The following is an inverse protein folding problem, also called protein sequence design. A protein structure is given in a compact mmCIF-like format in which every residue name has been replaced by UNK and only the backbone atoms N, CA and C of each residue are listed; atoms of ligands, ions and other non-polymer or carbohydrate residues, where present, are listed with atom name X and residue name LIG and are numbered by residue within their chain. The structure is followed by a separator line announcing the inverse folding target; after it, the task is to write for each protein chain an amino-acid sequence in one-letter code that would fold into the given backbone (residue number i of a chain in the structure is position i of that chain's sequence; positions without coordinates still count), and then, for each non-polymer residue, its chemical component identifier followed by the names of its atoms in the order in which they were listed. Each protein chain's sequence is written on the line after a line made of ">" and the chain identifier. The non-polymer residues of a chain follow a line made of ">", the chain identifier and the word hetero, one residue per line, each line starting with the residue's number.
data_IF_057168158377
#
_entry.id   IF_057168158377
#
_cell.length_a   1.000
_cell.length_b   1.000
_cell.length_c   1.000
_cell.angle_alpha   90.00
_cell.angle_beta   90.00
_cell.angle_gamma   90.00
#
_symmetry.space_group_name_H-M   'P 1'
#
loop_
_entity.id
_entity.type
_entity.pdbx_description
1 polymer ?
#
# COMPACT_ATOMS: atom_id res chain seq x y z
N UNK A 1 -2.33 8.60 12.12
CA UNK A 1 -1.39 8.84 13.54
C UNK A 1 -0.63 7.78 13.83
N UNK A 2 1.13 7.67 14.24
CA UNK A 2 1.68 6.85 14.26
C UNK A 2 2.25 6.97 15.55
N UNK A 3 2.94 6.22 16.41
CA UNK A 3 4.14 6.87 17.66
C UNK A 3 5.25 6.26 17.45
N UNK A 4 6.45 6.92 17.62
CA UNK A 4 7.93 6.10 17.33
C UNK A 4 7.95 5.37 18.62
N UNK A 5 8.36 4.02 18.31
CA UNK A 5 8.39 3.09 19.31
C UNK A 5 9.75 3.37 19.99
N UNK A 6 10.98 4.03 19.12
CA UNK A 6 12.03 4.15 20.45
C UNK A 6 12.08 5.42 21.20
N UNK A 7 10.91 6.20 20.67
CA UNK A 7 10.95 7.04 22.04
C UNK A 7 9.11 7.82 21.59
N UNK A 8 8.96 7.15 22.73
CA UNK A 8 7.42 6.54 23.09
C UNK A 8 6.65 8.25 23.49
N UNK A 9 7.00 9.41 23.67
CA UNK A 9 6.98 10.96 23.45
C UNK A 9 6.70 11.32 22.22
N UNK A 10 7.02 10.83 21.72
CA UNK A 10 7.25 11.26 19.83
C UNK A 10 5.75 10.29 18.91
N UNK A 11 4.68 11.21 18.23
CA UNK A 11 4.12 11.11 17.13
C UNK A 11 4.04 12.00 16.73
N UNK A 12 3.62 10.89 15.40
CA UNK A 12 3.63 11.97 13.41
C UNK A 12 1.80 11.59 13.27
N UNK A 13 1.37 12.33 12.71
CA UNK A 13 0.21 12.22 12.07
C UNK A 13 0.26 12.99 10.40
N UNK A 14 -0.78 12.89 9.47
CA UNK A 14 -1.07 13.34 8.68
C UNK A 14 -2.10 14.14 8.85
N UNK A 15 -2.18 15.41 8.16
CA UNK A 15 -3.29 16.48 8.02
C UNK A 15 -4.31 16.25 6.61
N UNK A 16 -5.24 16.72 6.69
CA UNK A 16 -6.06 17.03 5.51
C UNK A 16 -5.30 17.73 4.62
N UNK A 17 -4.27 18.66 4.82
CA UNK A 17 -3.38 19.52 3.81
C UNK A 17 -2.37 18.50 3.28
N UNK A 18 -2.39 17.26 3.60
CA UNK A 18 -1.29 16.22 3.08
C UNK A 18 0.20 16.54 4.15
N UNK A 19 -0.08 17.51 5.21
CA UNK A 19 1.47 17.79 5.68
C UNK A 19 1.61 16.55 6.59
N UNK A 20 2.88 16.50 6.97
CA UNK A 20 3.55 15.68 7.93
C UNK A 20 3.70 16.33 9.10
N UNK A 21 2.93 16.21 10.24
CA UNK A 21 3.43 16.75 11.56
C UNK A 21 4.23 15.65 12.57
N UNK A 22 4.98 16.19 13.18
CA UNK A 22 5.83 15.99 14.42
C UNK A 22 5.43 16.34 15.66
N UNK A 23 4.95 15.49 16.83
CA UNK A 23 4.67 16.29 18.57
C UNK A 23 5.99 15.26 18.77
N UNK A 24 7.19 16.06 19.24
CA UNK A 24 8.28 14.84 20.79
C UNK A 24 7.73 15.10 22.31
N UNK A 25 6.68 15.62 22.61
CA UNK A 25 6.70 15.76 23.79
C UNK A 25 5.37 15.47 23.96
N UNK A 26 4.44 14.78 23.66
CA UNK A 26 2.98 14.54 24.08
C UNK A 26 1.94 16.02 24.49
N UNK A 27 2.87 16.95 23.76
CA UNK A 27 2.00 18.66 24.45
C UNK A 27 0.73 18.48 22.85
N UNK A 28 -0.06 18.86 22.98
CA UNK A 28 -1.00 19.38 21.89
C UNK A 28 -0.51 20.23 21.10
N UNK A 29 0.32 21.25 21.82
CA UNK A 29 0.79 22.68 21.17
C UNK A 29 1.94 22.48 20.79
N UNK A 30 2.52 21.03 20.17
CA UNK A 30 3.88 21.38 19.60
C UNK A 30 3.85 20.65 18.81
N UNK A 31 2.67 20.51 18.15
CA UNK A 31 2.87 19.70 16.45
C UNK A 31 3.47 20.91 16.19
N UNK A 32 4.87 20.42 15.19
CA UNK A 32 6.00 21.00 14.07
C UNK A 32 5.54 20.59 13.12
N UNK A 33 4.91 21.30 11.50
CA UNK A 33 5.59 20.72 10.56
C UNK A 33 6.77 19.91 9.91
N UNK A 34 6.99 18.35 9.56
CA UNK A 34 7.91 18.14 8.99
C UNK A 34 8.37 18.06 7.15
N UNK A 35 7.31 18.50 6.90
CA UNK A 35 6.86 18.78 5.63
C UNK A 35 6.46 19.99 5.04
N UNK A 36 7.04 20.88 4.15
CA UNK A 36 6.15 22.21 3.52
C UNK A 36 5.63 21.65 2.70
N UNK A 37 4.55 23.20 1.35
CA UNK A 37 3.58 22.48 0.93
C UNK A 37 4.21 22.21 -0.46
N UNK A 38 5.91 22.08 -0.39
CA UNK A 38 6.48 21.68 -2.12
C UNK A 38 6.56 20.18 -1.98
N UNK A 39 6.62 19.84 -0.56
CA UNK A 39 6.94 18.06 -0.33
C UNK A 39 5.99 17.52 -1.17
N UNK A 40 4.70 17.29 -1.41
CA UNK A 40 4.09 16.73 -2.55
C UNK A 40 4.36 16.80 -4.10
N UNK A 41 4.87 18.05 -4.98
CA UNK A 41 4.34 18.45 -5.94
C UNK A 41 5.70 18.24 -6.62
N UNK A 42 6.65 16.93 -5.94
CA UNK A 42 7.55 16.37 -7.13
C UNK A 42 7.18 15.29 -8.03
N UNK A 43 6.35 14.05 -7.13
CA UNK A 43 6.13 12.98 -7.57
C UNK A 43 4.96 12.48 -8.26
N UNK A 44 4.03 12.99 -8.32
CA UNK A 44 3.03 12.71 -9.35
C UNK A 44 3.27 12.68 -10.58
N UNK A 45 4.12 13.57 -11.03
CA UNK A 45 4.81 13.74 -12.05
C UNK A 45 5.54 12.97 -13.14
N UNK A 46 5.47 11.73 -12.53
CA UNK A 46 6.28 10.74 -13.07
C UNK A 46 5.04 9.48 -14.07
N UNK A 47 3.67 9.31 -13.64
CA UNK A 47 2.79 8.76 -14.22
C UNK A 47 2.56 9.40 -15.96
N UNK A 48 3.34 10.60 -15.48
CA UNK A 48 2.86 10.81 -17.42
C UNK A 48 4.23 12.02 -17.59
N UNK A 49 5.61 12.14 -18.10
CA UNK A 49 6.37 12.70 -18.25
C UNK A 49 6.07 13.76 -19.04
N UNK A 50 5.11 13.65 -19.77
CA UNK A 50 4.64 14.63 -20.94
C UNK A 50 3.65 15.39 -20.49
N UNK A 51 2.73 15.64 -18.60
CA UNK A 51 1.37 15.63 -19.17
C UNK A 51 1.89 16.60 -17.88
N UNK A 52 2.58 16.49 -17.27
CA UNK A 52 3.26 17.26 -15.67
C UNK A 52 1.66 17.44 -14.30
N UNK A 53 0.47 16.52 -14.43
CA UNK A 53 -0.58 16.61 -13.66
C UNK A 53 -0.31 15.86 -12.23
N UNK A 54 -0.41 16.87 -11.13
CA UNK A 54 -0.74 15.86 -9.90
C UNK A 54 -1.89 15.52 -9.72
N UNK A 55 -1.73 14.66 -8.58
CA UNK A 55 -2.89 14.49 -8.26
C UNK A 55 -3.82 15.67 -7.81
N UNK A 56 -4.88 16.01 -8.57
CA UNK A 56 -5.73 17.08 -7.92
C UNK A 56 -6.20 17.07 -7.31
N UNK A 57 -5.89 15.58 -6.19
CA UNK A 57 -6.91 15.26 -4.71
C UNK A 57 -5.94 14.28 -4.41
N UNK A 58 -5.63 14.50 -3.22
CA UNK A 58 -4.49 13.35 -2.87
C UNK A 58 -6.08 12.93 -1.33
N UNK A 59 -6.86 11.80 -1.91
CA UNK A 59 -8.02 11.00 -0.78
C UNK A 59 -7.47 10.28 0.19
N UNK A 60 -6.49 9.44 0.31
CA UNK A 60 -5.77 8.83 1.08
C UNK A 60 -4.53 9.23 1.54
N UNK A 61 -3.93 9.12 2.64
CA UNK A 61 -2.69 8.86 3.40
C UNK A 61 -2.54 7.88 4.55
N UNK A 62 -1.04 7.15 4.51
CA UNK A 62 -0.89 6.37 5.28
C UNK A 62 0.65 6.67 5.89
N UNK A 63 1.28 6.32 7.08
CA UNK A 63 2.14 6.13 8.07
C UNK A 63 2.50 5.14 8.45
N UNK A 64 3.32 4.37 8.09
CA UNK A 64 4.29 3.24 8.98
C UNK A 64 5.94 3.99 9.80
N UNK A 65 6.02 3.15 10.49
CA UNK A 65 7.56 3.32 11.00
C UNK A 65 8.67 2.26 11.31
N UNK A 66 9.58 1.96 10.67
CA UNK A 66 10.47 1.18 11.10
C UNK A 66 11.00 1.32 12.32
N UNK A 67 11.38 0.59 13.13
CA UNK A 67 12.72 0.69 14.10
C UNK A 67 13.51 -0.80 14.61
N UNK A 68 14.39 -0.59 15.08
CA UNK A 68 14.81 -1.19 15.79
C UNK A 68 15.86 -1.00 17.30
N UNK A 69 15.45 0.59 17.68
CA UNK A 69 15.68 1.23 18.78
C UNK A 69 17.46 1.79 18.37
N UNK A 70 17.60 1.99 18.03
CA UNK A 70 18.99 2.54 17.27
C UNK A 70 18.57 3.66 15.81
N UNK A 71 17.49 2.78 15.14
CA UNK A 71 17.35 3.65 13.35
C UNK A 71 15.43 3.40 13.50
N UNK A 72 15.53 4.80 12.75
CA UNK A 72 14.26 4.59 12.39
C UNK A 72 14.26 5.27 11.19
N UNK A 73 12.99 4.24 10.68
CA UNK A 73 13.17 5.08 9.28
C UNK A 73 11.47 5.33 9.09
N UNK A 74 10.64 6.46 8.90
CA UNK A 74 9.22 7.07 8.70
C UNK A 74 9.08 6.58 7.73
N UNK A 75 8.16 5.73 6.90
CA UNK A 75 7.64 5.64 6.05
C UNK A 75 5.95 6.65 5.55
N UNK A 76 6.15 7.22 4.50
CA UNK A 76 4.43 8.24 4.40
C UNK A 76 4.54 7.39 2.75
N UNK A 77 2.83 6.82 2.71
CA UNK A 77 2.58 6.62 1.30
C UNK A 77 1.23 7.86 0.85
N UNK A 78 0.77 8.13 -0.10
CA UNK A 78 -0.36 9.07 -0.57
C UNK A 78 -0.83 8.14 -1.45
N UNK A 79 -2.34 8.49 -1.35
CA UNK A 79 -3.24 8.02 -2.64
C UNK A 79 -3.59 9.26 -2.99
N UNK A 80 -4.11 9.42 -4.37
CA UNK A 80 -4.51 10.67 -5.02
C UNK A 80 -5.15 10.00 -6.65
N UNK A 81 -5.85 10.65 -6.87
CA UNK A 81 -6.60 10.94 -8.00
C UNK A 81 -6.38 11.88 -8.74
N UNK A 82 -5.77 11.91 -10.27
CA UNK A 82 -5.31 13.21 -10.97
C UNK A 82 -6.44 12.95 -12.09
N UNK A 83 -7.12 14.48 -12.88
CA UNK A 83 -8.27 14.43 -13.17
C UNK A 83 -7.68 14.77 -14.98
N UNK A 84 -7.34 13.94 -15.32
CA UNK A 84 -6.98 14.49 -16.79
C UNK A 84 -8.08 15.16 -17.80
N UNK A 85 -9.07 14.50 -17.89
CA UNK A 85 -9.77 15.50 -18.04
C UNK A 85 -11.70 15.10 -17.33
N UNK A 86 -12.66 15.63 -17.56
CA UNK A 86 -14.19 15.34 -16.90
C UNK A 86 -13.87 13.91 -16.82
N UNK A 87 -13.86 13.23 -18.06
CA UNK A 87 -13.90 11.57 -18.46
C UNK A 87 -13.38 10.98 -18.10
N UNK A 88 -11.50 10.98 -17.43
CA UNK A 88 -10.50 10.51 -17.16
C UNK A 88 -9.81 10.78 -15.59
N UNK A 89 -10.30 9.50 -14.89
CA UNK A 89 -9.64 9.67 -13.85
C UNK A 89 -8.33 8.62 -13.37
N UNK A 90 -7.43 9.03 -13.16
CA UNK A 90 -5.95 8.49 -12.94
C UNK A 90 -5.61 8.48 -11.67
N UNK A 91 -5.44 7.18 -11.34
CA UNK A 91 -4.91 6.91 -9.64
C UNK A 91 -3.39 6.90 -9.74
N UNK A 92 -3.21 8.14 -8.61
CA UNK A 92 -1.51 8.62 -8.28
C UNK A 92 -1.05 7.90 -6.75
N UNK A 93 0.01 7.27 -6.76
CA UNK A 93 0.09 7.28 -5.51
C UNK A 93 1.96 7.51 -5.50
N UNK A 94 2.24 8.10 -4.54
CA UNK A 94 3.20 8.67 -3.89
C UNK A 94 4.11 8.06 -3.01
N UNK A 95 5.45 7.70 -2.91
CA UNK A 95 5.72 7.34 -1.48
C UNK A 95 7.18 7.84 -0.90
N UNK A 96 7.16 7.89 -0.18
CA UNK A 96 8.23 8.34 0.63
C UNK A 96 8.73 8.11 1.93
N UNK A 97 10.07 8.17 2.33
CA UNK A 97 10.58 7.80 3.57
C UNK A 97 11.77 9.01 3.98
N UNK A 98 11.92 8.29 5.16
CA UNK A 98 12.91 9.51 5.92
C UNK A 98 13.71 8.87 7.25
N UNK A 99 14.81 9.13 7.15
CA UNK A 99 15.90 8.47 7.95
C UNK A 99 16.23 9.48 9.17
N UNK A 100 15.69 10.36 9.16
CA UNK A 100 16.24 11.53 9.94
C UNK A 100 14.93 11.92 11.10
N UNK A 101 13.79 11.32 11.15
CA UNK A 101 12.47 11.99 11.87
C UNK A 101 11.70 12.86 10.96
N UNK A 102 11.81 12.61 9.62
CA UNK A 102 11.17 14.09 8.79
C UNK A 102 11.85 15.05 8.60
N UNK A 103 13.16 15.36 9.11
CA UNK A 103 13.99 16.45 8.68
C UNK A 103 14.52 16.25 7.07
N UNK A 104 14.77 15.82 6.46
CA UNK A 104 14.76 15.14 4.87
C UNK A 104 14.00 13.86 4.63
N UNK A 105 13.22 13.51 3.22
CA UNK A 105 12.46 13.13 3.00
C UNK A 105 13.47 13.07 1.51
N UNK A 106 13.29 11.11 1.25
CA UNK A 106 13.59 10.76 -0.02
C UNK A 106 12.06 9.95 -0.74
N UNK A 107 12.10 10.49 -2.44
CA UNK A 107 11.26 9.57 -2.95
C UNK A 107 11.52 8.23 -2.66
N UNK A 108 10.32 7.11 -3.04
CA UNK A 108 10.32 6.10 -3.55
C UNK A 108 9.40 5.91 -4.66
N UNK A 109 9.57 5.20 -5.88
CA UNK A 109 9.03 5.31 -6.88
C UNK A 109 7.09 4.26 -6.09
N UNK A 110 6.41 4.61 -7.21
CA UNK A 110 5.40 4.08 -7.00
C UNK A 110 5.85 2.43 -7.61
N UNK A 111 4.55 1.53 -7.17
CA UNK A 111 4.50 0.21 -7.90
C UNK A 111 3.57 0.39 -9.31
N UNK A 112 3.91 1.32 -10.15
CA UNK A 112 3.68 0.97 -11.25
C UNK A 112 4.13 0.62 -12.32
N UNK A 113 3.93 -0.26 -13.14
CA UNK A 113 4.45 -1.22 -13.92
C UNK A 113 5.36 -0.83 -15.14
N UNK A 114 5.37 0.46 -15.97
CA UNK A 114 5.51 0.72 -17.16
C UNK A 114 6.92 0.55 -17.14
N UNK A 115 8.21 -0.07 -16.66
CA UNK A 115 9.21 -0.64 -16.43
C UNK A 115 9.73 -1.76 -16.09
N UNK A 116 9.21 -2.79 -15.56
CA UNK A 116 9.92 -3.81 -14.90
C UNK A 116 9.56 -5.01 -16.22
N UNK A 117 8.71 -4.65 -17.44
CA UNK A 117 8.65 -5.31 -18.38
C UNK A 117 9.40 -5.12 -19.64
N UNK A 118 10.17 -4.10 -20.11
CA UNK A 118 10.31 -4.00 -21.60
C UNK A 118 12.09 -4.25 -21.57
N UNK A 119 12.75 -5.23 -20.53
CA UNK A 119 14.05 -5.78 -20.70
C UNK A 119 14.17 -7.20 -21.73
N UNK A 120 12.95 -7.34 -21.69
CA UNK A 120 13.06 -9.39 -22.15
C UNK A 120 12.61 -9.12 -23.32
N UNK A 121 12.20 -8.19 -24.33
CA UNK A 121 12.56 -8.46 -25.98
C UNK A 121 11.65 -8.61 -26.57
N UNK A 122 10.59 -9.37 -25.92
CA UNK A 122 9.12 -9.84 -26.29
C UNK A 122 8.38 -8.29 -26.67
N UNK A 123 8.09 -8.38 -28.73
CA UNK A 123 7.23 -6.79 -28.49
C UNK A 123 5.41 -7.27 -28.96
N UNK A 124 5.27 -8.00 -27.54
CA UNK A 124 3.50 -7.59 -27.39
C UNK A 124 3.61 -6.75 -26.11
N UNK A 125 3.16 -5.65 -25.97
CA UNK A 125 2.53 -3.92 -24.97
C UNK A 125 1.55 -4.62 -24.58
N UNK A 126 1.70 -5.77 -24.01
CA UNK A 126 0.39 -6.24 -23.53
C UNK A 126 1.41 -6.97 -21.89
N UNK A 127 1.50 -6.48 -21.38
CA UNK A 127 2.00 -6.52 -19.90
C UNK A 127 0.00 -6.19 -19.05
N UNK A 128 -0.51 -6.90 -18.34
CA UNK A 128 -1.44 -6.09 -17.52
C UNK A 128 -1.33 -4.71 -17.19
N UNK A 129 -2.10 -3.91 -17.67
CA UNK A 129 -1.80 -2.10 -17.16
C UNK A 129 -1.78 -2.11 -15.56
N UNK A 130 -0.92 -2.13 -14.97
CA UNK A 130 -0.80 -2.09 -13.78
C UNK A 130 -0.77 -0.11 -13.25
N UNK A 131 -1.91 0.24 -13.48
CA UNK A 131 -2.03 1.55 -12.93
C UNK A 131 -4.10 1.87 -12.94
N UNK A 132 -4.72 0.83 -13.63
CA UNK A 132 -6.46 0.92 -13.15
C UNK A 132 -6.64 0.35 -12.10
N UNK A 133 -6.06 1.11 -11.04
CA UNK A 133 -5.93 0.58 -9.34
C UNK A 133 -7.39 0.70 -8.73
N UNK A 134 -8.45 1.12 -9.81
CA UNK A 134 -9.37 1.37 -9.13
C UNK A 134 -9.76 2.14 -8.37
N UNK A 135 -10.88 3.04 -7.54
CA UNK A 135 -11.06 4.27 -7.20
C UNK A 135 -10.89 3.36 -5.35
N UNK A 136 -10.56 2.36 -5.61
CA UNK A 136 -10.42 1.88 -3.93
C UNK A 136 -9.31 2.16 -3.14
N UNK A 137 -8.43 2.81 -3.60
CA UNK A 137 -7.19 3.13 -2.90
C UNK A 137 -7.87 4.40 -1.61
N UNK A 138 -8.71 4.96 -2.70
CA UNK A 138 -9.39 5.95 -1.48
C UNK A 138 -9.94 5.80 -0.33
N UNK A 139 -10.49 4.20 -0.23
CA UNK A 139 -11.00 3.70 1.03
C UNK A 139 -10.04 3.00 1.89
N UNK A 140 -9.20 1.92 1.06
CA UNK A 140 -8.51 0.68 1.45
C UNK A 140 -7.47 0.86 1.24
N UNK A 141 -6.60 1.75 1.18
CA UNK A 141 -5.16 1.66 1.17
C UNK A 141 -4.16 1.40 2.02
N UNK A 142 -3.67 1.09 2.44
CA UNK A 142 -2.57 0.34 2.81
C UNK A 142 -1.39 0.13 3.18
N UNK A 143 -0.20 0.73 4.09
CA UNK A 143 1.33 0.11 4.26
C UNK A 143 1.52 -0.37 5.56
N UNK A 144 2.75 -1.18 5.24
CA UNK A 144 3.52 -1.21 6.37
C UNK A 144 5.27 -1.31 6.41
N UNK A 145 6.00 -0.87 7.06
CA UNK A 145 7.26 -1.17 7.43
C UNK A 145 7.52 -2.54 7.74
N UNK A 146 8.30 -3.40 7.54
CA UNK A 146 9.21 -4.53 7.99
C UNK A 146 9.42 -4.32 9.12
N UNK A 147 9.17 -5.26 10.19
CA UNK A 147 9.56 -4.27 11.53
C UNK A 147 11.13 -5.52 11.58
N UNK A 148 11.83 -6.22 10.61
CA UNK A 148 12.62 -6.83 11.10
C UNK A 148 13.79 -6.31 9.93
N UNK A 149 13.29 -5.79 8.78
CA UNK A 149 14.29 -5.28 7.80
C UNK A 149 14.14 -4.31 7.21
N UNK A 150 14.71 -3.05 7.47
CA UNK A 150 14.13 -1.56 7.03
C UNK A 150 13.96 -1.87 5.65
N UNK A 151 14.52 -2.62 4.85
CA UNK A 151 14.90 -1.96 3.46
C UNK A 151 13.14 -2.60 2.73
N UNK A 152 12.29 -3.68 3.11
CA UNK A 152 11.08 -3.80 2.90
C UNK A 152 10.15 -2.81 3.65
N UNK A 153 9.17 -2.49 2.53
CA UNK A 153 7.82 -1.69 2.61
C UNK A 153 6.74 -2.45 1.69
N UNK A 154 5.69 -2.58 2.74
CA UNK A 154 4.35 -3.77 2.27
C UNK A 154 3.35 -2.67 1.34
N UNK A 155 2.60 -2.93 0.82
CA UNK A 155 1.91 -1.93 0.11
C UNK A 155 0.54 -2.65 -0.31
N UNK A 156 -0.76 -2.14 0.14
CA UNK A 156 -1.99 -2.86 -0.93
C UNK A 156 -2.90 -1.71 -0.71
N UNK A 157 -4.17 -2.38 -0.97
CA UNK A 157 -5.22 -1.36 -0.90
C UNK A 157 -6.46 -1.47 -2.13
N UNK A 158 -5.61 -1.81 -3.21
CA UNK A 158 -6.17 -1.57 -4.55
C UNK A 158 -7.14 -3.07 -5.12
N UNK A 159 -7.68 -3.05 -6.50
CA UNK A 159 -8.18 -4.35 -7.08
C UNK A 159 -7.06 -5.87 -7.04
N UNK A 160 -7.04 -6.04 -5.63
CA UNK A 160 -6.24 -7.78 -5.61
C UNK A 160 -4.50 -7.27 -5.51
N UNK A 161 -3.96 -6.20 -5.60
CA UNK A 161 -2.02 -6.13 -5.73
C UNK A 161 -2.04 -5.67 -4.22
N UNK A 162 -1.18 -6.79 -3.79
CA UNK A 162 -0.06 -6.68 -2.40
C UNK A 162 1.14 -6.74 -3.12
N UNK A 163 1.83 -5.35 -2.68
CA UNK A 163 3.51 -4.97 -2.83
C UNK A 163 4.49 -5.38 -1.94
N UNK A 164 5.29 -6.08 -1.96
CA UNK A 164 6.57 -5.25 -1.69
C UNK A 164 7.76 -4.71 -2.20
N UNK A 165 7.84 -3.62 -1.66
CA UNK A 165 9.04 -2.60 -2.06
C UNK A 165 10.60 -3.18 -1.44
N UNK A 166 11.04 -3.41 -2.08
CA UNK A 166 12.79 -3.75 -1.85
C UNK A 166 13.50 -2.39 -1.88
N UNK A 167 14.50 -1.67 -0.88
CA UNK A 167 15.17 -0.27 -0.80
C UNK A 167 16.66 -0.92 -1.50
N UNK A 168 16.78 -2.10 -1.69
CA UNK A 168 18.07 -2.65 -1.90
C UNK A 168 18.39 -3.03 -3.12
N UNK A 169 17.90 -2.63 -4.13
CA UNK A 169 17.91 -2.33 -5.70
C UNK A 169 18.12 -1.21 -6.29
N UNK A 170 19.50 -1.37 -6.13
CA UNK A 170 20.23 0.47 -6.81
C UNK A 170 20.46 0.36 -8.23
N UNK A 171 19.91 -0.94 -8.97
CA UNK A 171 20.00 -1.53 -10.35
C UNK A 171 19.68 -0.79 -11.51
N UNK A 172 19.67 0.74 -11.55
CA UNK A 172 19.99 1.45 -12.72
C UNK A 172 19.87 3.08 -12.16
N UNK A 173 21.18 3.52 -11.64
CA UNK A 173 21.32 4.72 -11.20
C UNK A 173 21.30 5.82 -12.52
N UNK A 174 20.75 5.22 -13.50
CA UNK A 174 21.20 6.47 -14.43
C UNK A 174 19.80 7.23 -14.83
N UNK A 175 18.86 7.28 -13.93
CA UNK A 175 17.78 8.55 -13.86
C UNK A 175 17.70 8.53 -12.09
N UNK A 176 18.06 9.88 -11.31
CA UNK A 176 17.55 10.33 -10.60
C UNK A 176 16.88 10.01 -9.31
N UNK A 177 16.28 8.66 -9.76
CA UNK A 177 15.44 7.81 -8.56
C UNK A 177 16.33 6.72 -7.79
N UNK A 178 16.33 6.77 -6.63
CA UNK A 178 17.08 5.85 -5.89
C UNK A 178 15.98 5.06 -5.63
N UNK A 179 16.58 3.83 -5.98
CA UNK A 179 16.23 2.87 -4.71
C UNK A 179 15.01 1.71 -4.55
N UNK A 180 13.99 1.90 -5.48
CA UNK A 180 12.83 0.34 -5.20
C UNK A 180 12.58 -0.12 -5.84
N UNK A 181 12.63 -1.64 -6.08
CA UNK A 181 11.41 -2.17 -6.45
C UNK A 181 10.36 -2.90 -5.98
N UNK A 182 9.08 -2.43 -6.68
CA UNK A 182 8.42 -3.34 -6.65
C UNK A 182 8.08 -4.89 -7.12
N UNK A 183 7.36 -5.64 -6.15
CA UNK A 183 7.44 -7.05 -6.65
C UNK A 183 5.75 -7.21 -5.91
N UNK A 184 4.65 -8.31 -6.41
CA UNK A 184 3.67 -8.66 -6.50
C UNK A 184 4.09 -10.16 -4.92
N UNK A 185 3.34 -9.71 -4.49
CA UNK A 185 3.24 -10.56 -2.78
C UNK A 185 2.46 -12.01 -3.65
N UNK A 186 1.98 -12.18 -4.44
CA UNK A 186 0.68 -13.01 -4.89
C UNK A 186 1.55 -12.89 -6.39
N UNK A 187 0.89 -14.38 -7.10
CA UNK A 187 0.93 -14.89 -8.45
C UNK A 187 0.19 -13.98 -9.19
N UNK A 188 0.63 -13.89 -10.38
CA UNK A 188 -0.17 -12.78 -11.37
C UNK A 188 -0.55 -14.38 -12.44
N UNK A 189 -1.96 -13.42 -12.78
CA UNK A 189 -2.67 -14.52 -13.63
C UNK A 189 -2.80 -13.78 -14.88
N UNK A 190 -1.76 -13.91 -15.74
CA UNK A 190 -1.92 -13.23 -17.06
C UNK A 190 -2.33 -14.64 -18.37
N UNK A 191 -3.29 -14.44 -19.21
CA UNK A 191 -3.81 -14.91 -19.82
C UNK A 191 -4.10 -16.53 -20.47
N UNK A 192 -4.45 -16.83 -18.86
CA UNK A 192 -4.40 -18.40 -18.51
C UNK A 192 -3.40 -19.16 -18.12
N UNK A 193 -2.08 -18.14 -17.67
CA UNK A 193 -1.06 -18.63 -17.48
C UNK A 193 -0.72 -17.91 -15.94
N UNK A 194 -0.82 -18.73 -14.58
CA UNK A 194 0.00 -18.12 -13.58
C UNK A 194 1.54 -17.95 -13.38
N UNK A 195 1.73 -16.87 -13.60
CA UNK A 195 2.95 -16.89 -13.16
C UNK A 195 3.83 -16.67 -11.89
N UNK A 196 3.93 -17.78 -11.44
CA UNK A 196 4.14 -17.91 -10.03
C UNK A 196 5.58 -17.05 -9.52
N UNK A 197 5.26 -15.57 -8.93
CA UNK A 197 6.49 -15.03 -8.99
C UNK A 197 6.51 -15.36 -7.21
N UNK A 198 5.78 -14.85 -6.47
CA UNK A 198 5.96 -14.88 -4.99
C UNK A 198 4.95 -15.46 -4.19
N UNK A 199 4.29 -16.77 -4.89
CA UNK A 199 3.89 -17.70 -3.92
C UNK A 199 3.95 -19.13 -4.33
N UNK A 200 3.92 -20.11 -3.74
CA UNK A 200 4.51 -21.45 -3.93
C UNK A 200 3.45 -22.05 -4.64
N UNK A 201 2.31 -22.18 -4.13
CA UNK A 201 0.93 -22.81 -4.93
C UNK A 201 -0.40 -21.92 -5.66
N UNK A 202 0.31 -20.44 -5.85
CA UNK A 202 -0.88 -19.94 -6.69
C UNK A 202 -1.87 -18.94 -5.77
N UNK A 203 -1.31 -18.83 -4.74
CA UNK A 203 -2.51 -18.33 -3.29
C UNK A 203 -2.15 -16.59 -3.71
N UNK A 204 -3.65 -16.27 -3.11
CA UNK A 204 -3.42 -14.95 -3.02
C UNK A 204 -4.89 -14.80 -1.97
N UNK A 205 -4.77 -13.32 -0.99
CA UNK A 205 -5.64 -12.95 -0.51
C UNK A 205 -6.82 -12.42 -1.46
N UNK A 206 -7.89 -11.83 -0.91
CA UNK A 206 -9.21 -11.29 -1.45
C UNK A 206 -8.16 -9.54 -1.31
N UNK A 207 -8.62 -9.07 -2.99
CA UNK A 207 -8.58 -7.40 -3.21
C UNK A 207 -9.30 -6.64 -1.89
N UNK A 208 -8.63 -5.34 -2.21
CA UNK A 208 -9.79 -4.25 -1.18
C UNK A 208 -8.69 -4.49 0.37
N UNK A 209 -7.39 -4.41 0.33
CA UNK A 209 -6.68 -4.76 1.29
C UNK A 209 -6.70 -3.72 2.21
N UNK A 210 -7.46 -3.81 3.54
CA UNK A 210 -7.57 -2.42 4.62
C UNK A 210 -6.33 -1.99 5.39
N UNK A 211 -5.40 -3.38 5.95
CA UNK A 211 -4.88 -2.79 6.92
C UNK A 211 -3.65 -4.26 6.73
N UNK A 212 -2.39 -3.66 7.33
CA UNK A 212 -1.48 -4.90 7.12
C UNK A 212 -1.18 -4.83 8.61
N UNK A 213 -0.72 -6.06 8.97
CA UNK A 213 0.12 -6.11 10.75
C UNK A 213 1.04 -7.27 10.58
N UNK A 214 2.19 -7.65 11.46
CA UNK A 214 2.95 -8.40 11.40
C UNK A 214 3.08 -9.48 13.23
N UNK A 215 3.09 -10.53 12.59
CA UNK A 215 2.81 -11.57 13.74
C UNK A 215 4.26 -11.94 14.21
N UNK A 216 4.90 -10.85 15.24
CA UNK A 216 6.40 -11.32 15.75
C UNK A 216 7.06 -12.54 16.10
N UNK A 217 5.88 -13.60 16.68
CA UNK A 217 5.88 -15.07 16.94
C UNK A 217 6.37 -15.93 16.18
N UNK A 218 5.99 -15.60 14.60
CA UNK A 218 6.17 -16.99 13.32
C UNK A 218 7.04 -15.71 12.17
N UNK A 219 6.60 -14.31 12.23
CA UNK A 219 8.07 -13.53 11.55
C UNK A 219 6.74 -13.64 10.54
N UNK A 220 5.76 -13.10 10.52
CA UNK A 220 4.32 -13.88 8.70
C UNK A 220 3.91 -12.33 9.03
N UNK A 221 3.84 -12.01 8.12
CA UNK A 221 2.81 -10.71 7.57
C UNK A 221 0.93 -11.12 7.49
N UNK A 222 0.70 -10.19 8.19
CA UNK A 222 -0.76 -10.23 8.54
C UNK A 222 -1.08 -9.35 7.70
N UNK A 223 -2.62 -9.39 6.36
CA UNK A 223 -3.35 -8.20 5.86
C UNK A 223 -4.98 -8.99 6.54
N UNK A 224 -5.76 -7.86 6.17
CA UNK A 224 -7.31 -7.89 6.52
C UNK A 224 -7.88 -7.26 5.16
N UNK A 225 -9.24 -8.05 4.91
CA UNK A 225 -9.97 -7.41 3.71
C UNK A 225 -11.02 -7.69 3.94
N UNK A 226 -11.70 -7.46 2.42
CA UNK A 226 -13.51 -8.11 2.52
C UNK A 226 -13.47 -9.70 2.84
N UNK A 227 -12.50 -10.17 2.08
CA UNK A 227 -12.35 -11.68 2.84
C UNK A 227 -12.29 -12.51 3.72
N UNK A 228 -11.24 -11.49 4.60
CA UNK A 228 -11.27 -11.52 6.18
C UNK A 228 -9.32 -11.27 6.50
N UNK A 229 -9.10 -12.40 7.30
CA UNK A 229 -7.68 -12.21 7.75
C UNK A 229 -7.11 -13.16 6.88
N UNK A 230 -5.74 -12.42 6.71
CA UNK A 230 -5.01 -14.11 5.64
C UNK A 230 -3.51 -13.23 6.32
N UNK A 231 -2.71 -14.48 5.79
CA UNK A 231 -1.27 -14.73 6.53
C UNK A 231 -0.27 -15.15 5.37
N UNK A 232 0.94 -14.45 5.11
CA UNK A 232 1.58 -14.61 4.38
C UNK A 232 2.80 -15.32 4.75
N UNK A 233 3.30 -16.28 4.49
CA UNK A 233 3.98 -17.56 5.53
C UNK A 233 5.56 -17.24 5.46
N UNK A 234 6.14 -16.53 3.88
CA UNK A 234 7.50 -15.85 3.94
C UNK A 234 7.43 -14.91 3.48
N UNK A 235 7.22 -13.11 4.09
CA UNK A 235 7.23 -12.12 3.01
C UNK A 235 8.34 -12.05 2.70
N UNK A 236 9.69 -12.03 2.96
CA UNK A 236 10.53 -11.75 2.59
C UNK A 236 11.20 -12.71 1.48
N UNK A 237 10.44 -13.77 1.26
CA UNK A 237 10.88 -14.79 -0.20
C UNK A 237 9.31 -15.07 -0.84
N UNK A 238 9.95 -16.85 -1.21
CA UNK A 238 8.22 -17.14 -1.62
C UNK A 238 7.75 -17.93 -0.64
N UNK A 239 6.32 -17.56 -0.49
CA UNK A 239 5.57 -17.93 0.17
C UNK A 239 4.40 -18.31 -0.16
N UNK A 240 3.39 -19.00 0.76
CA UNK A 240 1.78 -18.65 0.18
C UNK A 240 0.85 -17.74 1.08
N UNK A 241 -0.17 -17.54 1.13
CA UNK A 241 -1.42 -16.91 1.68
C UNK A 241 -2.31 -18.01 2.65
N UNK A 242 -2.41 -17.62 3.34
CA UNK A 242 -3.79 -18.66 3.79
C UNK A 242 -4.81 -17.60 4.83
N UNK A 243 -5.86 -17.92 4.47
CA UNK A 243 -6.66 -17.18 5.53
C UNK A 243 -6.73 -18.26 6.84
N UNK A 244 -7.30 -17.25 7.95
CA UNK A 244 -7.19 -17.06 9.02
C UNK A 244 -8.82 -16.92 9.92
N UNK A 245 -9.34 -16.97 9.63
CA UNK A 245 -10.67 -16.47 9.80
C UNK A 245 -11.06 -17.52 10.94
N UNK A 246 -10.61 -18.95 11.20
CA UNK A 246 -11.07 -19.62 11.71
C UNK A 246 -12.41 -20.04 12.70
N UNK A 247 -13.29 -19.82 13.15
CA UNK A 247 -15.05 -19.67 13.35
C UNK A 247 -15.34 -18.19 12.66
N UNK A 248 -14.59 -17.42 12.42
CA UNK A 248 -15.22 -16.21 12.00
C UNK A 248 -15.87 -16.45 11.29
N UNK A 249 -17.11 -16.22 10.79
CA UNK A 249 -18.30 -15.94 9.78
C UNK A 249 -18.15 -14.34 9.21
N UNK A 250 -17.24 -13.58 8.44
CA UNK A 250 -17.27 -12.52 8.01
C UNK A 250 -17.94 -12.49 6.50
N UNK A 251 -19.28 -11.49 6.69
CA UNK A 251 -19.82 -11.41 5.65
C UNK A 251 -19.89 -9.56 5.29
N UNK A 252 -19.66 -9.00 4.10
CA UNK A 252 -20.55 -7.55 3.79
C UNK A 252 -21.74 -7.55 3.38
N UNK A 253 -22.64 -7.16 4.43
CA UNK A 253 -23.96 -6.91 4.47
C UNK A 253 -23.91 -5.62 3.39
N UNK A 254 -24.01 -5.32 1.92
CA UNK A 254 -24.43 -3.97 1.36
C UNK A 254 -26.30 -3.43 1.18
N UNK A 255 -26.83 -4.55 1.43
CA UNK A 255 -27.87 -4.48 1.92
C UNK A 255 -28.90 -5.25 3.13
N UNK A 256 -30.10 -5.02 3.64
CA UNK A 256 -30.93 -5.81 4.57
C UNK A 256 -32.02 -5.09 4.63
N UNK A 257 -32.91 -5.98 4.60
CA UNK A 257 -34.39 -5.86 4.26
C UNK A 257 -34.74 -7.08 5.63
N UNK A 258 -36.11 -6.54 6.53
CA UNK A 258 -37.02 -7.21 7.45
C UNK A 258 -38.14 -7.46 6.92
N UNK A 259 -38.59 -8.76 7.09
CA UNK A 259 -40.21 -8.97 6.63
C UNK A 259 -40.49 -9.17 8.10
N UNK A 260 -41.92 -8.47 8.68
CA UNK A 260 -42.20 -8.84 9.90
C UNK A 260 -43.37 -9.74 9.81
N UNK A 261 -43.84 -10.17 8.47
CA UNK A 261 -44.86 -11.39 8.99
C UNK A 261 -44.17 -12.78 9.36
N UNK A 262 -42.86 -12.90 8.46
CA UNK A 262 -42.40 -13.76 8.99
C UNK A 262 -41.02 -14.09 9.95
N UNK A 263 -40.75 -12.64 10.60
CA UNK A 263 -39.83 -12.61 11.39
C UNK A 263 -38.48 -12.65 10.80
N UNK A 264 -38.66 -12.90 9.53
CA UNK A 264 -37.24 -12.92 8.81
C UNK A 264 -36.37 -11.52 8.40
N UNK A 265 -34.74 -11.73 8.24
CA UNK A 265 -33.91 -10.80 7.61
C UNK A 265 -33.62 -11.39 6.31
N UNK A 266 -33.17 -10.27 5.86
CA UNK A 266 -32.39 -11.52 4.40
C UNK A 266 -31.24 -9.98 4.03
N UNK A 267 -30.30 -10.23 3.67
CA UNK A 267 -29.36 -9.14 3.83
C UNK A 267 -28.54 -10.11 2.07
N UNK A 268 -28.44 -8.36 1.40
CA UNK A 268 -27.85 -9.17 0.22
C UNK A 268 -26.38 -8.60 0.82
N UNK A 269 -25.59 -9.78 0.27
CA UNK A 269 -24.07 -9.41 0.96
C UNK A 269 -23.00 -8.96 -0.88
N UNK A 270 -22.02 -8.76 -0.44
CA UNK A 270 -20.79 -8.34 -1.32
C UNK A 270 -19.59 -9.60 -0.90
N UNK A 271 -18.99 -9.97 -2.28
CA UNK A 271 -17.44 -10.25 -1.48
C UNK A 271 -17.30 -11.63 -0.49
N UNK A 272 -18.68 -11.90 -0.67
CA UNK A 272 -18.66 -13.52 0.59
C UNK A 272 -18.21 -14.44 0.03
N UNK A 273 -17.01 -15.04 0.49
CA UNK A 273 -16.29 -15.85 0.47
C UNK A 273 -15.21 -16.10 -0.90
N UNK A 274 -14.42 -14.91 -0.62
CA UNK A 274 -12.85 -15.63 -1.50
C UNK A 274 -12.11 -17.14 -1.26
N UNK A 275 -12.40 -17.65 -2.13
CA UNK A 275 -11.58 -19.23 -2.03
C UNK A 275 -10.02 -19.03 -1.48
#
# INVERSE_FOLDING_TARGET
>A
MIRDPSTPTTLYYVDSSKKIYRNTALDINLWKPVTDTTFMKKECAHINKTDGYFADTISNSKLTIYTNGSKNILYVGYYGISTKSETTKTTCYAFYFSTDRGATWTTMLAPNGDKLYEKNGAGTKQGPGYANLGTQGERNFAILADPTDPRFLYVGGTQAEIFRGDRTFTGNKTNENEGFLWSFLRDMETEGAIIPMFTVTGTSPHADIRYFDWDHSTNQLICTNDGGVWIHTKPHGKGDWFHKNGDLSITEFVMVAYDSATDTIAGAAQDNCSK
#
